data_IF_969073492280
#
_entry.id   IF_969073492280
#
_cell.length_a   1.000
_cell.length_b   1.000
_cell.length_c   1.000
_cell.angle_alpha   90.00
_cell.angle_beta   90.00
_cell.angle_gamma   90.00
#
_symmetry.space_group_name_H-M   'P 1'
#
loop_
_entity.id
_entity.type
_entity.pdbx_description
1 polymer ?
#
# COMPACT_ATOMS: atom_id res chain seq x y z
N UNK A 1 -27.85 -4.25 11.37
CA UNK A 1 -27.06 -4.15 10.31
C UNK A 1 -25.41 -4.63 10.65
N UNK A 2 -25.10 -5.32 10.44
CA UNK A 2 -23.23 -5.55 10.78
C UNK A 2 -22.37 -5.14 9.88
N UNK A 3 -21.80 -4.48 9.61
CA UNK A 3 -21.06 -3.95 8.51
C UNK A 3 -19.93 -4.74 9.04
N UNK A 4 -19.68 -5.46 7.66
CA UNK A 4 -18.51 -6.71 7.65
C UNK A 4 -17.56 -5.51 6.86
N UNK A 5 -16.10 -5.70 7.46
CA UNK A 5 -14.89 -5.06 7.06
C UNK A 5 -14.15 -5.67 6.28
N UNK A 6 -13.65 -5.35 5.07
CA UNK A 6 -13.33 -5.46 3.85
C UNK A 6 -11.95 -6.57 4.06
N UNK A 7 -12.13 -7.92 3.54
CA UNK A 7 -11.11 -8.89 4.07
C UNK A 7 -9.75 -7.95 4.00
N UNK A 8 -9.52 -7.28 2.56
CA UNK A 8 -7.75 -6.53 2.28
C UNK A 8 -7.92 -5.92 3.69
N UNK A 9 -8.24 -5.20 4.21
CA UNK A 9 -8.55 -3.82 5.26
C UNK A 9 -8.29 -4.54 6.49
N UNK A 10 -8.01 -5.68 6.86
CA UNK A 10 -7.83 -6.38 8.08
C UNK A 10 -6.60 -6.79 8.26
N UNK A 11 -5.41 -6.56 7.01
CA UNK A 11 -4.02 -6.50 7.50
C UNK A 11 -3.71 -5.41 7.21
N UNK A 12 -4.87 -4.16 6.89
CA UNK A 12 -3.90 -2.67 6.94
C UNK A 12 -4.03 -1.92 8.27
N UNK A 13 -3.15 -1.16 8.14
CA UNK A 13 -3.37 0.51 9.36
C UNK A 13 -2.99 1.47 8.91
N UNK A 14 -3.35 2.40 9.68
CA UNK A 14 -2.71 3.94 9.69
C UNK A 14 -1.16 3.78 9.45
N UNK A 15 -0.65 4.87 8.15
CA UNK A 15 0.69 4.85 8.31
C UNK A 15 1.34 3.48 6.95
N UNK A 16 0.27 3.15 6.61
CA UNK A 16 1.13 1.71 6.04
C UNK A 16 1.10 2.59 4.51
N UNK A 17 1.71 2.24 3.65
CA UNK A 17 2.03 2.86 2.28
C UNK A 17 0.92 1.93 1.33
N UNK A 18 0.39 2.68 0.54
CA UNK A 18 -0.43 2.01 -0.25
C UNK A 18 -0.43 2.57 -2.15
N UNK A 19 -0.78 1.24 -2.96
CA UNK A 19 -0.66 1.67 -4.06
C UNK A 19 -2.02 1.72 -4.61
N UNK A 20 -2.44 2.70 -4.84
CA UNK A 20 -3.83 3.07 -5.91
C UNK A 20 -3.76 1.99 -7.28
N UNK A 21 -4.29 0.53 -7.66
CA UNK A 21 -4.17 0.79 -9.02
C UNK A 21 -5.18 0.75 -10.26
N UNK A 22 -6.54 2.28 -9.65
CA UNK A 22 -6.38 2.78 -10.59
C UNK A 22 -6.14 4.06 -11.15
N UNK A 23 -5.71 5.05 -10.13
CA UNK A 23 -4.92 6.21 -10.15
C UNK A 23 -3.49 5.81 -10.69
N UNK A 24 -2.45 5.22 -10.26
CA UNK A 24 -1.83 4.50 -10.61
C UNK A 24 -0.56 5.28 -9.28
N UNK A 25 -0.74 5.71 -8.36
CA UNK A 25 -0.33 6.51 -7.43
C UNK A 25 0.01 6.21 -6.17
N UNK A 26 1.10 6.52 -5.30
CA UNK A 26 1.30 5.68 -4.23
C UNK A 26 0.68 6.75 -2.91
N UNK A 27 0.08 6.43 -1.71
CA UNK A 27 -0.03 7.39 -0.49
C UNK A 27 0.19 6.52 0.22
N UNK A 28 0.24 7.36 1.80
CA UNK A 28 0.14 6.52 3.03
C UNK A 28 -1.46 6.81 3.62
N UNK A 29 -2.00 5.78 4.23
CA UNK A 29 -3.34 5.50 5.36
C UNK A 29 -3.22 6.46 6.19
N UNK A 30 -4.43 7.42 6.03
CA UNK A 30 -4.39 8.10 6.95
C UNK A 30 -6.01 7.75 8.23
N UNK A 31 -6.80 7.41 7.62
CA UNK A 31 -8.01 6.81 8.09
C UNK A 31 -8.22 5.31 7.67
N UNK A 32 -9.00 4.53 8.14
CA UNK A 32 -9.53 3.50 7.66
C UNK A 32 -10.67 3.41 8.07
N UNK A 33 -11.95 2.62 6.92
CA UNK A 33 -13.24 2.60 7.22
C UNK A 33 -13.40 1.09 6.71
N UNK A 34 -13.78 0.90 7.31
CA UNK A 34 -14.75 -0.84 6.91
C UNK A 34 -14.29 -1.60 5.38
N UNK A 35 -14.67 -0.27 4.31
CA UNK A 35 -14.59 -1.17 2.75
C UNK A 35 -13.37 -0.14 1.98
N UNK A 36 -12.95 0.85 2.76
CA UNK A 36 -12.09 2.06 2.34
C UNK A 36 -10.68 2.51 3.30
N UNK A 37 -10.00 3.41 2.43
CA UNK A 37 -8.64 3.63 3.45
C UNK A 37 -9.12 5.34 2.88
N UNK A 38 -8.47 6.26 4.18
CA UNK A 38 -8.47 7.78 3.40
C UNK A 38 -6.90 7.87 3.38
N UNK A 39 -6.70 8.73 2.40
CA UNK A 39 -4.99 8.65 1.96
C UNK A 39 -5.09 10.37 2.14
N UNK A 40 -3.86 10.91 2.45
CA UNK A 40 -3.52 12.49 1.47
C UNK A 40 -2.86 11.86 0.27
N UNK A 41 -2.77 12.58 -0.82
CA UNK A 41 -2.47 12.87 -1.98
C UNK A 41 -1.27 14.10 -2.35
N UNK A 42 -0.38 14.08 -2.95
CA UNK A 42 -0.33 15.44 -3.57
C UNK A 42 -0.71 15.63 -4.93
N UNK A 43 -1.36 16.50 -5.46
CA UNK A 43 -1.31 17.29 -6.36
C UNK A 43 -0.49 18.09 -7.42
N UNK A 44 0.03 18.22 -8.26
CA UNK A 44 0.73 19.74 -8.73
C UNK A 44 -0.26 20.33 -9.69
N UNK A 45 -0.83 21.67 -9.36
CA UNK A 45 -1.58 22.81 -10.21
C UNK A 45 -1.02 23.45 -10.72
N UNK A 46 -1.10 23.65 -12.40
CA UNK A 46 -0.56 24.62 -12.71
C UNK A 46 -1.49 25.72 -13.18
N UNK A 47 -2.60 25.92 -12.79
CA UNK A 47 -4.05 26.77 -13.04
C UNK A 47 -3.85 28.16 -12.53
N UNK A 48 -2.76 28.50 -10.92
CA UNK A 48 -3.03 29.64 -10.54
C UNK A 48 -1.13 29.28 -10.19
N UNK A 49 -0.21 29.21 -11.31
CA UNK A 49 1.09 28.78 -11.11
C UNK A 49 1.60 27.47 -10.41
N UNK A 50 2.87 27.32 -10.61
CA UNK A 50 2.65 25.60 -9.68
C UNK A 50 2.60 25.60 -8.58
N UNK A 51 1.48 24.87 -8.03
CA UNK A 51 1.08 24.43 -6.60
C UNK A 51 0.93 23.41 -6.31
N UNK A 52 1.29 23.41 -5.12
CA UNK A 52 1.24 21.84 -4.13
C UNK A 52 0.47 21.65 -3.49
N UNK A 53 -0.62 21.31 -3.63
CA UNK A 53 -1.97 20.86 -3.22
C UNK A 53 -2.08 19.18 -2.58
N UNK A 54 -2.34 19.83 -1.21
CA UNK A 54 -2.15 18.34 -0.43
C UNK A 54 -4.15 17.93 -0.46
N UNK A 55 -4.61 16.89 -0.98
CA UNK A 55 -6.09 16.62 -1.03
C UNK A 55 -6.21 15.29 -0.15
N UNK A 56 -7.15 15.07 0.47
CA UNK A 56 -7.44 13.59 0.91
C UNK A 56 -8.60 13.11 0.08
N UNK A 57 -7.88 11.89 -0.12
CA UNK A 57 -9.32 11.21 -1.20
C UNK A 57 -9.48 9.69 -0.54
N UNK A 58 -10.64 9.51 -0.74
CA UNK A 58 -11.02 7.99 0.32
C UNK A 58 -10.88 7.14 -0.89
N UNK A 59 -9.91 5.80 -0.94
CA UNK A 59 -10.07 5.12 -1.95
C UNK A 59 -10.64 3.34 -1.23
N UNK A 60 -11.45 3.27 -2.28
CA UNK A 60 -11.89 1.62 -2.27
C UNK A 60 -10.91 0.62 -1.99
N UNK A 61 -11.31 -0.24 -0.82
CA UNK A 61 -10.41 -1.94 -0.65
C UNK A 61 -9.77 -2.31 -1.81
N UNK A 62 -11.15 -2.17 -2.82
CA UNK A 62 -10.80 -3.35 -3.90
C UNK A 62 -9.64 -3.04 -5.00
N UNK A 63 -9.51 -0.98 -5.35
CA UNK A 63 -8.71 -1.02 -6.29
C UNK A 63 -7.07 -0.52 -5.47
N UNK A 64 -6.68 -0.94 -4.22
CA UNK A 64 -5.56 -0.23 -3.47
C UNK A 64 -5.09 -1.83 -2.66
N UNK A 65 -3.59 -1.81 -3.17
CA UNK A 65 -2.41 -2.86 -2.78
C UNK A 65 -1.78 -2.44 -1.55
N UNK A 66 -1.68 -3.18 -0.53
CA UNK A 66 -0.88 -2.74 0.56
C UNK A 66 0.65 -3.27 0.12
N UNK A 67 1.63 -2.07 0.56
CA UNK A 67 2.96 -2.08 0.28
C UNK A 67 3.30 -2.47 1.17
N UNK A 68 3.37 -2.21 2.73
CA UNK A 68 3.85 -2.47 3.92
C UNK A 68 3.61 -3.53 4.86
N UNK A 69 3.47 -4.78 3.84
CA UNK A 69 3.35 -6.04 3.95
C UNK A 69 4.00 -6.94 2.72
N UNK A 70 4.53 -8.42 3.17
CA UNK A 70 5.58 -9.36 2.41
C UNK A 70 3.93 -9.40 1.59
N UNK A 71 4.51 -9.52 0.27
CA UNK A 71 3.63 -9.99 -1.17
C UNK A 71 3.41 -11.72 -1.41
N UNK A 72 3.85 -12.28 -0.64
CA UNK A 72 3.92 -13.70 -0.64
C UNK A 72 3.05 -13.98 0.72
N UNK A 73 3.57 -13.25 1.90
CA UNK A 73 3.09 -14.38 3.14
C UNK A 73 1.76 -13.40 4.01
N UNK A 74 2.00 -11.95 3.83
CA UNK A 74 1.42 -10.81 4.30
C UNK A 74 1.91 -10.19 5.75
N UNK A 75 3.09 -10.92 6.06
CA UNK A 75 3.63 -10.36 7.10
C UNK A 75 4.41 -9.24 7.07
N UNK A 76 4.62 -8.35 8.25
CA UNK A 76 5.19 -6.78 8.35
C UNK A 76 7.00 -6.99 8.75
N UNK A 77 7.21 -8.13 9.25
CA UNK A 77 8.53 -8.16 9.82
C UNK A 77 9.40 -8.08 8.92
N UNK A 78 10.92 -7.48 9.06
CA UNK A 78 12.14 -7.67 7.71
C UNK A 78 12.09 -7.71 6.41
N UNK A 79 10.80 -6.45 6.29
CA UNK A 79 10.78 -6.80 4.78
C UNK A 79 11.49 -5.87 4.00
N UNK A 80 12.15 -6.36 2.91
CA UNK A 80 13.55 -5.93 1.95
C UNK A 80 12.73 -6.02 0.61
N UNK A 81 12.91 -4.66 -0.01
CA UNK A 81 12.37 -4.27 -1.58
C UNK A 81 13.49 -5.36 -2.30
N UNK A 82 12.81 -6.00 -3.59
CA UNK A 82 13.40 -7.15 -4.03
C UNK A 82 14.05 -5.97 -5.31
N UNK A 83 13.03 -5.19 -5.93
CA UNK A 83 13.39 -4.35 -7.06
C UNK A 83 13.12 -2.72 -6.42
N UNK A 84 14.05 -2.02 -6.93
CA UNK A 84 14.42 -0.56 -7.04
C UNK A 84 13.22 0.56 -8.12
N UNK A 85 13.02 -0.35 -9.06
CA UNK A 85 12.61 0.78 -9.69
C UNK A 85 10.76 0.04 -9.53
N UNK A 86 9.78 0.62 -9.96
CA UNK A 86 8.21 0.66 -9.88
C UNK A 86 8.05 0.40 -8.54
N UNK A 87 6.63 -0.51 -8.60
CA UNK A 87 5.85 -0.58 -7.52
C UNK A 87 6.72 -1.21 -6.44
N UNK A 88 6.87 -0.87 -5.03
CA UNK A 88 8.27 -1.69 -4.31
C UNK A 88 7.06 -2.70 -3.56
N UNK A 89 7.89 -3.87 -4.63
CA UNK A 89 7.71 -5.22 -4.61
C UNK A 89 8.41 -5.74 -2.55
N UNK A 90 8.07 -6.13 -1.57
CA UNK A 90 8.52 -6.59 -0.53
C UNK A 90 8.23 -7.56 -0.42
N UNK A 91 9.08 -8.55 0.18
CA UNK A 91 9.26 -10.04 0.43
C UNK A 91 9.96 -9.59 1.76
N UNK A 92 8.87 -10.70 3.10
CA UNK A 92 10.64 -10.87 4.29
C UNK A 92 11.15 -11.36 3.92
N UNK A 93 12.32 -11.63 5.10
CA UNK A 93 13.27 -12.18 4.84
C UNK A 93 13.17 -14.33 4.61
N UNK A 94 12.17 -14.54 5.20
CA UNK A 94 11.66 -15.89 4.86
C UNK A 94 11.19 -16.22 3.58
N UNK A 95 11.01 -15.36 2.97
CA UNK A 95 9.53 -15.34 1.80
C UNK A 95 10.48 -14.94 0.24
N UNK A 96 11.94 -14.32 0.82
CA UNK A 96 13.07 -13.93 -0.01
C UNK A 96 13.93 -15.04 -0.45
N UNK A 97 14.75 -15.48 1.13
CA UNK A 97 15.33 -16.85 1.09
C UNK A 97 14.56 -18.16 1.83
N UNK A 98 13.44 -18.94 0.89
CA UNK A 98 13.00 -20.29 1.43
C UNK A 98 14.45 -20.89 1.65
N UNK A 99 14.07 -21.40 3.19
CA UNK A 99 15.10 -22.34 3.41
C UNK A 99 15.19 -23.62 2.58
N UNK A 100 16.29 -23.79 1.12
CA UNK A 100 15.78 -24.42 -0.08
C UNK A 100 16.38 -24.31 -1.08
N UNK A 101 16.84 -23.30 -1.02
CA UNK A 101 17.57 -23.09 -2.34
C UNK A 101 19.77 -22.62 -1.83
N UNK A 102 19.71 -23.73 -1.22
CA UNK A 102 21.26 -24.16 -1.36
C UNK A 102 21.14 -25.23 -1.56
N UNK A 103 21.42 -25.62 -3.17
CA UNK A 103 21.81 -27.10 -4.09
C UNK A 103 22.21 -26.57 -5.35
N UNK A 104 23.13 -26.57 -5.83
CA UNK A 104 23.77 -26.23 -7.12
C UNK A 104 24.82 -25.37 -7.36
#
# INVERSE_FOLDING_TARGET
>A
MRIRTHPKLRSMHVGDEVYSLREHIYARVTAMFPAAVCVHTITLSWQHGATLQTTPQLWCAEDIENLSICRSCGLRDDLACEYPTGAPFRLCRSCRHPRGSCAG
#
